data_IF_808160182103
#
_entry.id   IF_808160182103
#
_cell.length_a   1.000
_cell.length_b   1.000
_cell.length_c   1.000
_cell.angle_alpha   90.00
_cell.angle_beta   90.00
_cell.angle_gamma   90.00
#
_symmetry.space_group_name_H-M   'P 1'
#
loop_
_entity.id
_entity.type
_entity.pdbx_description
1 polymer ?
#
# COMPACT_ATOMS: atom_id res chain seq x y z
N UNK A 1 13.45 -10.53 16.90
CA UNK A 1 12.00 -10.32 17.12
C UNK A 1 12.62 -8.86 17.91
N UNK A 2 13.45 -8.69 19.17
CA UNK A 2 13.17 -7.82 19.71
C UNK A 2 13.62 -6.61 19.25
N UNK A 3 14.47 -6.35 18.20
CA UNK A 3 14.99 -4.99 17.61
C UNK A 3 13.94 -4.26 16.92
N UNK A 4 12.81 -5.03 16.47
CA UNK A 4 11.91 -4.40 15.92
C UNK A 4 10.79 -3.55 16.89
N UNK A 5 10.56 -4.02 18.13
CA UNK A 5 10.13 -3.89 19.27
C UNK A 5 11.21 -2.15 19.66
N UNK A 6 12.62 -3.07 19.92
CA UNK A 6 13.08 -1.32 20.53
C UNK A 6 13.31 -0.45 19.36
N UNK A 7 13.01 -0.71 17.88
CA UNK A 7 13.36 0.23 17.16
C UNK A 7 11.86 1.12 17.07
N UNK A 8 10.56 0.80 17.67
CA UNK A 8 9.55 1.23 17.82
C UNK A 8 9.38 1.93 19.13
N UNK A 9 10.33 1.02 19.60
CA UNK A 9 10.54 2.09 21.63
C UNK A 9 11.41 3.30 21.13
N UNK A 10 12.23 3.37 20.30
CA UNK A 10 13.28 4.53 20.64
C UNK A 10 12.50 5.30 19.26
N UNK A 11 11.91 5.02 18.82
CA UNK A 11 10.96 6.34 17.85
C UNK A 11 10.03 6.62 18.93
N UNK A 12 9.46 5.96 20.11
CA UNK A 12 8.78 6.53 21.08
C UNK A 12 9.31 7.63 21.81
N UNK A 13 10.67 6.85 22.42
CA UNK A 13 11.83 7.85 22.88
C UNK A 13 11.86 9.09 22.22
N UNK A 14 12.49 9.18 20.95
CA UNK A 14 12.82 10.46 20.29
C UNK A 14 11.65 11.59 20.05
N UNK A 15 10.65 11.23 20.43
CA UNK A 15 9.05 11.74 20.21
C UNK A 15 9.58 12.61 22.01
N UNK A 16 9.41 11.59 23.08
CA UNK A 16 9.50 12.46 24.23
C UNK A 16 10.85 13.16 24.20
N UNK A 17 12.16 13.22 23.66
CA UNK A 17 12.73 14.82 23.29
C UNK A 17 13.17 15.43 22.92
N UNK A 18 11.09 15.44 21.81
CA UNK A 18 10.95 16.38 20.72
C UNK A 18 12.20 16.39 19.38
N UNK A 19 12.80 15.17 18.94
CA UNK A 19 13.24 14.93 17.82
C UNK A 19 12.54 14.05 16.89
N UNK A 20 12.11 14.67 16.23
CA UNK A 20 11.54 13.55 14.93
C UNK A 20 12.18 12.57 13.92
N UNK A 21 12.13 11.23 13.91
CA UNK A 21 12.76 10.83 13.02
C UNK A 21 12.28 11.29 11.51
N UNK A 22 13.57 10.74 10.85
CA UNK A 22 13.53 11.02 9.43
C UNK A 22 12.19 10.39 9.18
N UNK A 23 11.42 10.51 7.66
CA UNK A 23 10.46 9.94 7.25
C UNK A 23 11.29 8.42 6.43
N UNK A 24 12.27 8.71 5.88
CA UNK A 24 13.16 7.47 5.46
C UNK A 24 13.06 6.34 6.70
N UNK A 25 14.05 6.75 7.75
CA UNK A 25 13.72 5.54 8.66
C UNK A 25 12.88 5.31 9.26
N UNK A 26 11.72 5.11 9.59
CA UNK A 26 10.39 5.22 9.34
C UNK A 26 9.77 4.29 8.53
N UNK A 27 10.05 4.82 7.51
CA UNK A 27 9.29 3.72 5.83
C UNK A 27 10.14 2.20 6.14
N UNK A 28 11.94 2.59 7.03
CA UNK A 28 12.11 0.72 6.54
C UNK A 28 11.76 0.26 7.71
N UNK A 29 11.23 1.19 9.20
CA UNK A 29 10.72 0.14 10.49
C UNK A 29 9.63 -0.51 9.72
N UNK A 30 8.44 0.60 9.31
CA UNK A 30 7.34 0.71 9.28
C UNK A 30 7.03 -1.05 7.64
N UNK A 31 7.79 -0.84 6.59
CA UNK A 31 8.00 -1.70 5.96
C UNK A 31 8.46 -3.49 6.56
N UNK A 32 9.35 -3.07 7.50
CA UNK A 32 9.88 -4.66 8.22
C UNK A 32 8.64 -4.72 9.18
N UNK A 33 7.69 -3.99 9.71
CA UNK A 33 6.86 -4.80 10.52
C UNK A 33 5.83 -5.32 9.74
N UNK A 34 5.45 -4.41 8.80
CA UNK A 34 4.63 -5.49 7.87
C UNK A 34 4.80 -6.66 7.12
N UNK A 35 5.85 -6.94 6.85
CA UNK A 35 6.51 -7.55 6.13
C UNK A 35 6.55 -9.00 6.83
N UNK A 36 6.69 -8.61 8.31
CA UNK A 36 6.78 -10.18 9.49
C UNK A 36 5.57 -10.27 9.79
N UNK A 37 4.35 -10.20 9.10
CA UNK A 37 3.04 -10.43 9.15
C UNK A 37 2.73 -9.43 10.67
N UNK A 38 3.44 -8.07 11.46
CA UNK A 38 2.68 -7.56 12.59
C UNK A 38 1.68 -6.47 12.15
N UNK A 39 0.46 -7.13 11.40
CA UNK A 39 -0.20 -6.04 10.84
C UNK A 39 -0.65 -4.58 11.98
N UNK A 40 -1.16 -5.35 13.35
CA UNK A 40 -2.02 -4.09 14.15
C UNK A 40 -0.41 -3.26 14.44
N UNK A 41 0.91 -3.76 14.87
CA UNK A 41 1.86 -3.11 15.10
C UNK A 41 2.36 -1.87 13.91
N UNK A 42 2.03 -2.33 12.56
CA UNK A 42 2.15 -1.57 11.13
C UNK A 42 1.33 -0.92 11.00
N UNK A 43 -0.17 -0.77 11.18
CA UNK A 43 -1.23 -0.14 11.56
C UNK A 43 -0.91 1.36 12.82
N UNK A 44 -0.90 0.60 14.11
CA UNK A 44 0.07 1.57 15.16
C UNK A 44 1.10 2.42 14.85
N UNK A 45 1.82 1.91 14.45
CA UNK A 45 3.37 2.78 13.71
C UNK A 45 3.33 3.95 13.17
N UNK A 46 2.26 3.37 11.86
CA UNK A 46 1.64 4.25 10.80
C UNK A 46 0.98 5.55 11.50
N UNK A 47 0.08 5.49 12.29
CA UNK A 47 -0.98 6.10 13.03
C UNK A 47 0.10 6.75 13.63
N UNK A 48 0.88 6.86 14.82
CA UNK A 48 1.99 6.97 15.67
C UNK A 48 2.95 8.10 14.90
N UNK A 49 3.24 7.73 13.31
CA UNK A 49 4.41 8.80 12.57
C UNK A 49 3.55 9.83 11.90
N UNK A 50 2.13 9.62 11.24
CA UNK A 50 1.33 10.40 11.09
C UNK A 50 1.15 11.38 12.60
N UNK A 51 0.62 11.42 13.57
CA UNK A 51 0.54 12.29 14.81
C UNK A 51 1.75 13.14 15.12
N UNK A 52 2.85 12.35 15.35
CA UNK A 52 3.89 13.16 15.22
C UNK A 52 4.50 13.92 14.61
N UNK A 53 3.11 14.27 13.14
CA UNK A 53 3.77 15.36 12.07
C UNK A 53 4.33 14.68 11.11
N UNK A 54 4.77 13.31 11.19
CA UNK A 54 5.94 13.02 10.06
C UNK A 54 5.33 12.87 8.66
N UNK A 55 5.73 13.49 8.15
CA UNK A 55 4.61 13.57 6.80
C UNK A 55 5.01 12.12 5.90
N UNK A 56 3.70 11.21 5.48
CA UNK A 56 3.82 10.56 4.55
C UNK A 56 4.06 10.39 3.63
N UNK A 57 4.79 10.02 2.93
CA UNK A 57 5.49 10.02 1.44
C UNK A 57 4.30 9.12 0.90
N UNK A 58 4.68 8.99 -0.54
CA UNK A 58 4.26 8.02 -1.82
C UNK A 58 4.77 6.46 -1.52
N UNK A 59 5.64 6.62 -0.72
CA UNK A 59 6.35 4.99 -0.33
C UNK A 59 5.56 4.58 0.97
N UNK A 60 5.19 5.38 2.14
CA UNK A 60 4.65 5.15 2.94
C UNK A 60 3.36 4.17 2.67
N UNK A 61 2.71 5.21 1.61
CA UNK A 61 1.49 4.64 1.69
C UNK A 61 1.48 3.46 0.66
N UNK A 62 2.09 3.21 0.01
CA UNK A 62 2.69 2.18 -0.96
C UNK A 62 2.71 0.82 0.15
N UNK A 63 4.02 0.35 1.21
CA UNK A 63 3.90 0.09 2.20
C UNK A 63 2.49 -0.51 3.02
N UNK A 64 1.80 0.70 3.18
CA UNK A 64 0.33 0.12 3.98
C UNK A 64 -0.92 -0.89 2.77
N UNK A 65 -0.46 -0.19 1.58
CA UNK A 65 -1.67 -0.39 0.61
C UNK A 65 -1.25 -1.60 0.92
N UNK A 66 0.14 -1.64 -0.27
CA UNK A 66 0.56 -3.35 -0.43
C UNK A 66 0.05 -4.54 0.49
N UNK A 67 0.52 -4.00 1.61
CA UNK A 67 0.47 -4.81 3.15
C UNK A 67 -1.09 -5.17 3.20
N UNK A 68 -1.84 -4.13 3.52
CA UNK A 68 -3.65 -4.28 3.73
C UNK A 68 -4.18 -5.17 2.30
N UNK A 69 -3.43 -5.03 1.43
CA UNK A 69 -3.73 -6.07 0.14
C UNK A 69 -3.81 -7.50 0.26
N UNK A 70 -2.22 -7.83 0.71
CA UNK A 70 -1.89 -9.03 0.73
C UNK A 70 -2.63 -9.62 2.09
N UNK A 71 -3.18 -8.96 3.20
CA UNK A 71 -3.72 -9.30 3.86
C UNK A 71 -5.27 -9.65 3.45
N UNK A 72 -5.60 -9.15 2.44
CA UNK A 72 -7.46 -9.33 1.90
C UNK A 72 -8.23 -8.20 2.70
N UNK A 73 -7.50 -7.37 3.52
CA UNK A 73 -8.46 -5.75 4.27
C UNK A 73 -8.28 -4.99 2.58
N UNK A 74 -9.03 -5.18 1.69
CA UNK A 74 -9.26 -3.86 0.35
C UNK A 74 -9.72 -3.26 1.12
N UNK A 75 -10.43 -3.04 2.03
CA UNK A 75 -11.64 -2.18 2.59
C UNK A 75 -10.62 -1.42 3.03
N UNK A 76 -9.45 -1.09 3.97
CA UNK A 76 -8.63 -0.77 4.41
C UNK A 76 -7.75 -0.07 3.34
N UNK A 77 -7.44 -0.86 2.42
CA UNK A 77 -6.23 -0.88 1.19
C UNK A 77 -6.77 0.67 0.60
N UNK A 78 -8.24 0.69 0.18
CA UNK A 78 -9.02 1.38 -0.39
C UNK A 78 -8.83 2.85 0.30
N UNK A 79 -9.19 2.92 1.82
CA UNK A 79 -9.74 3.74 2.65
C UNK A 79 -7.85 4.79 2.62
N UNK A 80 -6.95 3.88 2.49
CA UNK A 80 -5.75 4.76 2.44
C UNK A 80 -5.54 5.17 1.19
N UNK A 81 -5.89 4.58 -0.16
CA UNK A 81 -5.74 5.35 -1.34
C UNK A 81 -6.48 6.59 -1.28
N UNK A 82 -7.79 6.81 -1.07
CA UNK A 82 -8.20 7.68 -0.46
C UNK A 82 -7.56 8.42 -0.02
N UNK A 83 -7.73 8.28 0.86
CA UNK A 83 -6.55 9.17 2.05
C UNK A 83 -5.31 9.91 1.03
N UNK A 84 -4.33 8.82 0.70
CA UNK A 84 -3.23 9.58 -0.04
C UNK A 84 -3.57 10.62 -1.23
N UNK A 85 -4.67 10.48 -1.91
CA UNK A 85 -5.15 11.36 -2.78
C UNK A 85 -5.56 12.71 -2.13
N UNK A 86 -6.96 12.80 -1.14
CA UNK A 86 -7.03 13.96 0.13
C UNK A 86 -5.83 14.80 0.21
N UNK A 87 -4.74 13.94 0.90
CA UNK A 87 -3.33 14.51 1.26
C UNK A 87 -2.37 15.30 -0.07
N UNK A 88 -3.26 14.89 -1.04
CA UNK A 88 -2.67 15.79 -2.55
C UNK A 88 -0.82 14.79 -2.93
N UNK A 89 -1.28 13.37 -2.03
CA UNK A 89 -0.24 13.19 -2.53
C UNK A 89 -0.66 11.87 -3.84
N UNK A 90 0.04 12.26 -4.43
CA UNK A 90 -0.25 11.39 -6.02
C UNK A 90 0.54 9.80 -6.41
N UNK A 91 -0.83 9.21 -6.16
CA UNK A 91 -0.50 7.57 -6.81
C UNK A 91 0.32 7.21 -7.90
N UNK A 92 1.15 6.58 -7.27
CA UNK A 92 2.10 5.77 -8.07
C UNK A 92 1.91 4.66 -8.88
N UNK A 93 2.97 3.77 -9.79
CA UNK A 93 2.40 2.69 -10.45
C UNK A 93 2.67 2.01 -9.39
N UNK A 94 3.52 1.54 -8.60
CA UNK A 94 3.38 0.74 -7.44
C UNK A 94 2.34 0.49 -6.61
N UNK A 95 1.32 1.78 -6.41
CA UNK A 95 0.00 2.22 -5.89
C UNK A 95 -0.92 1.15 -6.34
N UNK A 96 -1.05 1.67 -7.44
CA UNK A 96 -1.77 0.81 -8.46
C UNK A 96 -1.69 -0.62 -8.68
N UNK A 97 -0.75 -1.33 -9.19
CA UNK A 97 -0.41 -2.68 -9.09
C UNK A 97 -0.76 -3.11 -7.85
N UNK A 98 0.13 -2.71 -6.39
CA UNK A 98 -0.94 -3.40 -5.40
C UNK A 98 -2.48 -3.23 -5.40
N UNK A 99 -3.14 -2.36 -5.81
CA UNK A 99 -4.70 -2.43 -5.45
C UNK A 99 -5.18 -3.77 -6.85
N UNK A 100 -4.51 -3.70 -7.78
CA UNK A 100 -5.06 -4.14 -9.28
C UNK A 100 -4.70 -5.57 -8.52
N UNK A 101 -3.35 -6.44 -8.01
CA UNK A 101 -3.19 -7.18 -7.58
C UNK A 101 -3.61 -7.98 -6.26
N UNK A 102 -4.08 -6.67 -5.66
CA UNK A 102 -4.76 -7.35 -4.28
C UNK A 102 -6.76 -7.56 -4.72
N UNK A 103 -7.07 -7.26 -5.53
CA UNK A 103 -8.52 -7.18 -6.00
C UNK A 103 -8.61 -8.37 -7.05
N UNK A 104 -7.44 -8.51 -7.72
CA UNK A 104 -7.13 -9.69 -8.31
C UNK A 104 -7.09 -10.75 -8.21
N UNK A 105 -6.26 -10.73 -6.54
CA UNK A 105 -6.39 -12.02 -6.24
C UNK A 105 -7.39 -12.91 -5.24
N UNK A 106 -8.50 -11.89 -4.62
CA UNK A 106 -9.36 -12.05 -4.28
C UNK A 106 -10.70 -12.52 -5.43
N UNK A 107 -10.97 -12.19 -6.81
CA UNK A 107 -11.44 -12.57 -7.63
C UNK A 107 -12.51 -11.45 -8.18
N UNK A 108 -12.13 -9.80 -8.07
CA UNK A 108 -12.86 -8.39 -7.44
C UNK A 108 -12.78 -7.95 -9.05
N UNK A 109 -12.66 -8.46 -10.17
CA UNK A 109 -12.09 -8.47 -11.69
C UNK A 109 -12.56 -6.94 -11.59
N UNK A 110 -14.39 -6.69 -11.90
CA UNK A 110 -14.78 -5.12 -11.99
C UNK A 110 -13.74 -4.28 -11.07
N UNK A 111 -13.91 -4.76 -10.08
CA UNK A 111 -12.95 -3.09 -8.99
C UNK A 111 -11.27 -3.48 -9.66
N UNK A 112 -10.51 -4.03 -10.07
CA UNK A 112 -8.96 -4.52 -10.58
C UNK A 112 -9.68 -3.86 -11.77
N UNK A 113 -10.30 -3.99 -12.96
CA UNK A 113 -10.49 -3.15 -14.18
C UNK A 113 -10.78 -1.92 -13.72
N UNK A 114 -11.46 -1.21 -13.23
CA UNK A 114 -11.67 0.37 -12.39
C UNK A 114 -10.53 0.36 -11.98
N UNK A 115 -9.57 0.34 -11.10
CA UNK A 115 -8.41 1.04 -10.66
C UNK A 115 -7.25 0.87 -12.13
N UNK A 116 -7.45 -0.36 -13.09
CA UNK A 116 -6.66 -0.29 -13.81
C UNK A 116 -7.16 1.31 -14.77
N UNK A 117 -8.32 1.41 -15.00
CA UNK A 117 -8.80 2.44 -15.95
C UNK A 117 -8.44 3.94 -15.23
N UNK A 118 -8.89 4.13 -13.67
CA UNK A 118 -8.75 4.69 -13.27
C UNK A 118 -6.74 5.56 -13.17
N UNK A 119 -5.99 4.33 -13.65
CA UNK A 119 -4.28 4.57 -13.16
C UNK A 119 -4.05 4.92 -14.97
N UNK A 120 -4.75 4.70 -16.20
CA UNK A 120 -4.96 5.19 -16.99
C UNK A 120 -5.13 6.81 -17.23
N UNK A 121 -6.20 7.42 -16.24
CA UNK A 121 -7.20 8.42 -16.29
C UNK A 121 -5.99 9.28 -15.84
N UNK A 122 -4.72 9.11 -14.67
CA UNK A 122 -4.02 9.85 -13.84
C UNK A 122 -2.93 9.60 -14.69
N UNK A 123 -3.08 9.36 -16.00
CA UNK A 123 -1.31 9.42 -16.90
C UNK A 123 -0.79 8.87 -16.07
N UNK A 124 -0.84 7.37 -15.47
CA UNK A 124 0.16 6.55 -15.08
C UNK A 124 0.38 4.85 -15.53
N UNK A 125 1.03 5.27 -16.23
CA UNK A 125 1.22 4.34 -17.66
C UNK A 125 1.16 2.70 -17.03
N UNK A 126 0.67 2.07 -17.57
CA UNK A 126 0.79 0.39 -16.97
C UNK A 126 2.42 0.10 -17.31
N UNK A 127 2.58 -0.96 -16.63
CA UNK A 127 4.02 -1.82 -16.48
C UNK A 127 3.42 -3.12 -16.85
N UNK A 128 4.40 -4.22 -17.29
CA UNK A 128 4.54 -5.70 -17.24
C UNK A 128 3.98 -5.97 -15.92
N UNK A 129 4.02 -5.41 -14.53
CA UNK A 129 3.63 -6.11 -13.53
C UNK A 129 2.02 -5.61 -13.79
N UNK A 130 1.58 -4.54 -14.00
CA UNK A 130 0.37 -4.54 -14.21
C UNK A 130 -0.59 -5.01 -15.50
N UNK A 131 -0.12 -5.61 -16.22
CA UNK A 131 -0.72 -6.47 -16.93
C UNK A 131 -0.30 -8.05 -16.85
N UNK A 132 0.49 -8.49 -15.81
CA UNK A 132 0.97 -9.73 -15.73
C UNK A 132 -0.39 -10.08 -14.23
N UNK A 133 -0.52 -8.53 -13.53
CA UNK A 133 -1.78 -9.11 -12.30
C UNK A 133 -2.85 -8.91 -12.69
N UNK A 134 -3.27 -8.00 -14.14
CA UNK A 134 -4.65 -8.58 -15.05
C UNK A 134 -4.83 -10.44 -15.38
N UNK A 135 -3.84 -10.47 -15.99
CA UNK A 135 -3.90 -11.56 -16.78
C UNK A 135 -3.84 -13.00 -15.67
N UNK A 136 -3.40 -12.90 -15.01
CA UNK A 136 -3.46 -14.04 -13.50
C UNK A 136 -4.82 -14.19 -13.04
N UNK A 137 -5.40 -12.59 -12.95
CA UNK A 137 -6.67 -12.44 -12.55
C UNK A 137 -7.97 -12.83 -13.77
N UNK A 138 -8.05 -12.96 -15.10
CA UNK A 138 -8.54 -13.06 -15.74
C UNK A 138 -8.34 -14.65 -15.77
N UNK A 139 -7.42 -15.14 -16.05
CA UNK A 139 -7.00 -16.72 -16.20
C UNK A 139 -7.94 -17.64 -15.11
N UNK A 140 -7.45 -17.04 -13.88
CA UNK A 140 -8.06 -17.60 -12.42
C UNK A 140 -10.06 -17.40 -12.05
N UNK A 141 -10.26 -16.60 -12.77
CA UNK A 141 -11.72 -16.38 -12.58
C UNK A 141 -12.51 -16.87 -13.61
N UNK A 142 -12.20 -17.49 -15.22
CA UNK A 142 -12.40 -17.92 -16.31
C UNK A 142 -13.05 -17.03 -17.19
N UNK A 143 -12.94 -15.61 -16.95
CA UNK A 143 -13.27 -14.54 -17.94
C UNK A 143 -12.13 -14.11 -18.96
N UNK A 144 -11.76 -15.52 -19.13
CA UNK A 144 -10.42 -14.84 -20.78
C UNK A 144 -10.79 -14.57 -21.64
N UNK A 145 -12.19 -13.88 -22.35
CA UNK A 145 -12.25 -12.50 -22.93
C UNK A 145 -11.74 -11.54 -23.05
N UNK A 146 -12.66 -10.92 -21.37
CA UNK A 146 -11.95 -9.81 -21.51
C UNK A 146 -10.29 -9.71 -21.52
N UNK A 147 -9.76 -10.84 -21.09
CA UNK A 147 -8.34 -10.66 -20.80
C UNK A 147 -7.41 -10.06 -22.60
N UNK A 148 -8.13 -10.11 -23.51
CA UNK A 148 -7.56 -9.99 -25.08
C UNK A 148 -7.92 -8.34 -25.62
N UNK A 149 -9.12 -7.86 -24.28
CA UNK A 149 -9.38 -6.30 -24.24
C UNK A 149 -8.58 -5.15 -23.78
N UNK A 150 -7.41 -5.59 -23.31
CA UNK A 150 -6.33 -5.05 -22.94
C UNK A 150 -4.51 -5.23 -23.50
#
# INVERSE_FOLDING_TARGET
LGMLNEASECFLRMKRFRVLPKARSCNYLLHRLSKVGKGELSRKFFKDMIRAGIAPSVFTFNIMIDYMCKEGDLKTARSLFAQMKEMGITPDIVTYNSLIDGHGKLGQLDDSVSIFEEMKGACCDPDVITFNALINCFCKFERMPLAFEF
#
